data_IF_943592994025
#
_entry.id   IF_943592994025
#
_cell.length_a   1.000
_cell.length_b   1.000
_cell.length_c   1.000
_cell.angle_alpha   90.00
_cell.angle_beta   90.00
_cell.angle_gamma   90.00
#
_symmetry.space_group_name_H-M   'P 1'
#
loop_
_entity.id
_entity.type
_entity.pdbx_description
1 polymer ?
#
# COMPACT_ATOMS: atom_id res chain seq x y z
N UNK A 1 -59.53 -32.93 -3.03
CA UNK A 1 -58.69 -32.35 -4.68
C UNK A 1 -57.84 -31.32 -3.83
N UNK A 2 -56.92 -31.01 -3.10
CA UNK A 2 -55.71 -31.13 -3.20
C UNK A 2 -55.39 -30.14 -4.25
N UNK A 3 -55.26 -28.87 -3.91
CA UNK A 3 -53.68 -29.09 -4.90
C UNK A 3 -52.90 -27.54 -3.29
N UNK A 4 -51.93 -28.13 -2.82
CA UNK A 4 -50.95 -27.66 -1.70
C UNK A 4 -49.60 -26.97 -2.92
N UNK A 5 -48.82 -26.38 -2.97
CA UNK A 5 -47.95 -26.11 -2.88
C UNK A 5 -47.47 -25.29 -4.02
N UNK A 6 -47.15 -24.05 -3.72
CA UNK A 6 -45.94 -23.12 -4.30
C UNK A 6 -45.18 -21.64 -3.67
N UNK A 7 -44.84 -22.34 -2.49
CA UNK A 7 -44.08 -21.46 -1.83
C UNK A 7 -42.86 -21.68 -1.20
N UNK A 8 -42.09 -21.97 -2.23
CA UNK A 8 -40.29 -22.59 -1.91
C UNK A 8 -39.66 -22.49 -2.83
N UNK A 9 -38.96 -20.91 -3.44
CA UNK A 9 -37.93 -20.79 -4.39
C UNK A 9 -37.42 -19.63 -4.18
N UNK A 10 -36.98 -18.87 -3.19
CA UNK A 10 -36.40 -17.25 -3.34
C UNK A 10 -35.62 -17.28 -1.58
N UNK A 11 -35.29 -17.91 -1.29
CA UNK A 11 -34.38 -17.92 -0.07
C UNK A 11 -32.67 -18.38 0.06
N UNK A 12 -32.20 -18.86 -1.54
CA UNK A 12 -30.99 -19.55 -1.51
C UNK A 12 -29.84 -18.53 -1.92
N UNK A 13 -30.75 -16.96 -2.11
CA UNK A 13 -29.64 -16.24 -2.95
C UNK A 13 -29.07 -15.40 -1.72
N UNK A 14 -29.34 -15.39 -0.91
CA UNK A 14 -28.94 -14.36 0.56
C UNK A 14 -27.32 -14.44 1.27
N UNK A 15 -27.21 -15.94 0.97
CA UNK A 15 -26.00 -16.46 1.75
C UNK A 15 -25.39 -16.54 1.72
N UNK A 16 -24.80 -16.25 0.09
CA UNK A 16 -23.41 -16.46 -0.64
C UNK A 16 -22.71 -15.12 -0.57
N UNK A 17 -23.30 -13.84 -0.48
CA UNK A 17 -22.74 -12.55 -0.61
C UNK A 17 -21.95 -12.07 0.86
N UNK A 18 -22.60 -12.44 2.10
CA UNK A 18 -21.22 -11.82 3.11
C UNK A 18 -20.12 -13.00 3.36
N UNK A 19 -20.03 -14.14 2.88
CA UNK A 19 -18.85 -14.77 2.93
C UNK A 19 -18.07 -14.79 1.72
N UNK A 20 -18.46 -14.10 0.63
CA UNK A 20 -17.57 -13.90 -0.70
C UNK A 20 -17.20 -12.35 -0.05
N UNK A 21 -17.57 -11.53 0.80
CA UNK A 21 -16.57 -10.18 0.77
C UNK A 21 -15.62 -10.48 2.12
N UNK A 22 -16.28 -11.63 3.05
CA UNK A 22 -14.75 -12.14 4.09
C UNK A 22 -13.57 -12.67 3.53
N UNK A 23 -14.24 -13.62 2.21
CA UNK A 23 -12.78 -14.16 1.71
C UNK A 23 -11.88 -13.06 0.92
N UNK A 24 -12.80 -12.22 0.40
CA UNK A 24 -12.30 -11.09 -0.32
C UNK A 24 -11.31 -10.10 0.20
N UNK A 25 -11.67 -9.66 2.23
CA UNK A 25 -10.99 -9.00 3.16
C UNK A 25 -9.66 -9.65 3.43
N UNK A 26 -9.71 -11.24 3.77
CA UNK A 26 -8.72 -12.12 4.03
C UNK A 26 -7.79 -11.89 2.56
N UNK A 27 -8.08 -11.89 1.85
CA UNK A 27 -7.19 -12.27 0.69
C UNK A 27 -6.49 -10.70 0.32
N UNK A 28 -7.28 -9.79 0.80
CA UNK A 28 -6.37 -8.47 0.55
C UNK A 28 -5.22 -8.08 1.96
N UNK A 29 -6.37 -8.25 3.16
CA UNK A 29 -5.51 -8.23 4.30
C UNK A 29 -4.06 -8.97 3.96
N UNK A 30 -4.10 -10.01 3.30
CA UNK A 30 -2.96 -10.93 2.78
C UNK A 30 -1.98 -10.75 2.09
N UNK A 31 -2.72 -9.98 1.15
CA UNK A 31 -1.95 -8.67 0.18
C UNK A 31 -0.68 -7.69 0.62
N UNK A 32 -1.49 -6.99 1.73
CA UNK A 32 -1.39 -6.05 2.40
C UNK A 32 -0.25 -6.34 3.03
N UNK A 33 -0.19 -7.68 4.01
CA UNK A 33 1.33 -8.19 4.40
C UNK A 33 2.27 -7.98 3.78
N UNK A 34 1.94 -8.84 2.73
CA UNK A 34 2.96 -9.10 2.04
C UNK A 34 3.67 -8.18 1.28
N UNK A 35 3.06 -7.04 0.82
CA UNK A 35 3.61 -5.78 0.55
C UNK A 35 3.91 -4.83 1.26
N UNK A 36 3.50 -5.30 2.36
CA UNK A 36 4.45 -4.30 3.94
C UNK A 36 5.32 -4.59 4.21
N UNK A 37 5.72 -6.21 3.97
CA UNK A 37 7.33 -6.48 4.71
C UNK A 37 7.75 -6.55 3.77
N UNK A 38 7.33 -6.49 2.30
CA UNK A 38 8.54 -6.71 0.80
C UNK A 38 9.30 -4.75 1.07
N UNK A 39 8.24 -3.92 1.30
CA UNK A 39 8.30 -2.43 1.38
C UNK A 39 9.37 -2.41 2.55
N UNK A 40 9.20 -2.97 3.69
CA UNK A 40 9.85 -2.41 4.49
C UNK A 40 11.20 -3.45 4.61
N UNK A 41 11.54 -4.23 3.88
CA UNK A 41 12.41 -4.91 3.89
C UNK A 41 13.49 -3.85 2.49
N UNK A 42 12.47 -3.64 1.62
CA UNK A 42 13.28 -2.67 0.43
C UNK A 42 14.11 -1.61 1.03
N UNK A 43 13.30 -0.72 2.08
CA UNK A 43 13.36 0.80 2.52
C UNK A 43 14.63 0.29 3.42
N UNK A 44 14.76 -1.27 4.14
CA UNK A 44 15.85 -1.43 4.89
C UNK A 44 17.33 -1.61 4.71
N UNK A 45 17.12 -2.46 3.16
CA UNK A 45 18.03 -2.28 1.82
C UNK A 45 18.50 -0.86 1.36
N UNK A 46 17.44 -0.27 0.85
CA UNK A 46 18.17 0.96 0.99
C UNK A 46 18.69 1.84 1.67
N UNK A 47 18.21 1.92 3.15
CA UNK A 47 18.57 3.10 4.15
C UNK A 47 20.11 2.24 4.47
N UNK A 48 20.17 1.00 4.57
CA UNK A 48 21.32 0.33 4.71
C UNK A 48 22.77 0.67 3.41
N UNK A 49 21.87 1.12 2.17
CA UNK A 49 23.47 0.99 1.18
C UNK A 49 23.47 2.85 1.18
N UNK A 50 22.66 3.53 1.72
CA UNK A 50 23.18 4.92 1.77
C UNK A 50 23.88 5.06 3.00
N UNK A 51 23.81 4.37 3.89
CA UNK A 51 24.62 4.59 5.24
C UNK A 51 26.00 3.91 4.35
N UNK A 52 25.94 2.80 4.17
CA UNK A 52 27.40 2.09 3.83
C UNK A 52 28.20 2.77 2.64
N UNK A 53 27.22 3.76 1.62
CA UNK A 53 27.76 4.70 1.00
C UNK A 53 28.67 6.12 1.09
N UNK A 54 28.27 5.85 2.32
CA UNK A 54 28.93 7.40 3.16
C UNK A 54 28.15 8.58 2.59
N UNK A 55 26.95 8.33 1.78
CA UNK A 55 25.96 9.77 1.21
C UNK A 55 24.96 9.81 2.09
N UNK A 56 25.67 10.86 2.69
CA UNK A 56 24.85 12.39 3.82
C UNK A 56 24.48 13.34 2.87
N UNK A 57 23.21 14.05 3.09
CA UNK A 57 22.90 15.07 2.92
C UNK A 57 23.07 16.18 2.76
N UNK A 58 24.57 16.07 2.14
CA UNK A 58 25.13 17.94 2.30
C UNK A 58 26.20 17.22 1.15
N UNK A 59 26.00 16.58 0.09
CA UNK A 59 26.76 16.56 -1.09
C UNK A 59 26.29 16.92 -2.35
N UNK A 60 24.76 17.45 -1.54
CA UNK A 60 23.44 17.67 -3.30
C UNK A 60 23.76 19.29 -3.23
N UNK A 61 23.23 19.75 -4.27
CA UNK A 61 22.89 21.02 -4.24
C UNK A 61 21.39 21.75 -3.46
N UNK A 62 21.09 22.65 -3.06
CA UNK A 62 20.45 23.07 -1.92
C UNK A 62 19.26 22.26 -2.51
N UNK A 63 19.11 22.84 -3.79
CA UNK A 63 17.52 22.55 -4.69
C UNK A 63 17.63 21.18 -4.59
N UNK A 64 17.95 20.01 -5.23
CA UNK A 64 18.05 19.20 -5.65
C UNK A 64 18.37 18.34 -4.15
N UNK A 65 19.05 18.31 -3.31
CA UNK A 65 19.02 18.22 -2.08
C UNK A 65 17.71 17.57 -1.36
N UNK A 66 16.55 18.78 -1.24
CA UNK A 66 15.22 18.68 -0.70
C UNK A 66 14.76 18.09 -1.89
N UNK A 67 14.56 17.68 -2.84
CA UNK A 67 13.72 16.75 -3.08
C UNK A 67 14.03 15.30 -3.31
N UNK A 68 15.37 14.92 -2.82
CA UNK A 68 15.73 13.81 -2.49
C UNK A 68 15.41 13.33 -1.14
N UNK A 69 15.09 14.41 -0.31
CA UNK A 69 14.33 13.90 1.04
C UNK A 69 13.11 14.28 1.03
N UNK A 70 12.21 14.92 0.14
CA UNK A 70 11.19 14.85 0.20
C UNK A 70 10.87 13.33 -0.57
N UNK A 71 11.68 12.67 -1.16
CA UNK A 71 11.51 11.61 -1.96
C UNK A 71 11.66 10.50 -0.65
N UNK A 72 12.38 10.60 0.01
CA UNK A 72 12.76 9.80 1.41
C UNK A 72 11.46 9.50 2.32
N UNK A 73 10.77 11.09 2.50
CA UNK A 73 10.13 11.16 3.00
C UNK A 73 8.83 10.69 2.65
N UNK A 74 8.73 10.53 1.50
CA UNK A 74 7.28 9.54 0.63
C UNK A 74 7.75 8.60 0.80
N UNK A 75 8.87 7.65 0.64
CA UNK A 75 9.15 6.23 0.84
C UNK A 75 8.99 5.90 2.57
N UNK A 76 9.04 7.11 3.16
CA UNK A 76 8.41 6.53 5.17
C UNK A 76 6.72 6.75 4.71
N UNK A 77 6.69 7.55 4.18
CA UNK A 77 5.02 7.67 4.37
C UNK A 77 4.82 6.42 3.38
N UNK A 78 5.07 5.58 2.86
CA UNK A 78 4.77 4.63 2.66
C UNK A 78 4.85 3.14 2.87
N UNK A 79 5.51 3.18 3.84
CA UNK A 79 5.72 1.96 4.55
C UNK A 79 5.11 2.11 5.85
N UNK A 80 4.55 3.32 5.80
CA UNK A 80 3.18 3.69 7.03
C UNK A 80 1.84 3.01 6.32
N UNK A 81 1.72 3.70 5.12
CA UNK A 81 0.38 3.57 4.59
C UNK A 81 0.15 1.77 4.37
N UNK A 82 1.29 1.06 3.94
CA UNK A 82 1.07 -0.57 4.11
C UNK A 82 1.25 -0.90 5.51
N UNK A 83 1.43 -0.56 6.01
CA UNK A 83 1.56 -1.29 7.61
C UNK A 83 0.01 -0.79 7.99
N UNK A 84 -0.72 0.37 7.75
CA UNK A 84 -1.81 0.44 8.25
C UNK A 84 -3.05 -0.37 7.42
N UNK A 85 -2.78 -0.41 6.34
CA UNK A 85 -3.29 -1.60 5.10
C UNK A 85 -3.36 -2.80 5.88
N UNK A 86 -2.47 -3.24 6.53
CA UNK A 86 -2.06 -4.69 6.99
C UNK A 86 -3.02 -4.77 8.36
N UNK A 87 -3.83 -3.24 8.86
CA UNK A 87 -4.03 -3.80 10.13
C UNK A 87 -5.57 -4.15 10.13
N UNK A 88 -6.03 -5.10 10.77
CA UNK A 88 -7.13 -5.49 10.35
C UNK A 88 -8.21 -4.94 11.27
N UNK A 89 -9.51 -4.18 10.21
CA UNK A 89 -10.30 -3.43 10.66
C UNK A 89 -11.48 -3.72 11.55
N UNK A 90 -12.29 -2.63 11.37
CA UNK A 90 -13.43 -2.99 12.52
C UNK A 90 -14.57 -4.40 11.72
N UNK A 91 -15.67 -3.97 12.86
CA UNK A 91 -16.65 -5.67 12.07
C UNK A 91 -17.20 -5.14 11.20
N UNK A 92 -17.25 -3.99 10.01
CA UNK A 92 -17.73 -4.06 8.71
C UNK A 92 -16.80 -4.45 7.61
N UNK A 93 -17.23 -5.63 7.34
CA UNK A 93 -16.40 -6.29 6.01
C UNK A 93 -16.43 -5.33 5.00
N UNK A 94 -17.33 -4.66 4.53
CA UNK A 94 -17.44 -3.48 3.61
C UNK A 94 -16.67 -2.64 3.04
N UNK A 95 -16.88 -1.69 4.61
CA UNK A 95 -16.53 -0.62 4.83
C UNK A 95 -14.38 -0.85 5.15
N UNK A 96 -13.93 -1.93 5.34
CA UNK A 96 -12.62 -2.60 5.44
C UNK A 96 -12.11 -2.93 4.34
N UNK A 97 -12.82 -3.67 3.23
CA UNK A 97 -12.59 -3.78 1.85
C UNK A 97 -12.03 -2.35 1.19
N UNK A 98 -12.76 -1.53 1.44
CA UNK A 98 -12.85 -0.24 0.58
C UNK A 98 -11.40 0.33 1.14
N UNK A 99 -11.31 0.89 2.74
CA UNK A 99 -10.44 1.23 3.10
C UNK A 99 -8.84 0.76 2.65
N UNK A 100 -8.82 -1.29 3.11
CA UNK A 100 -7.96 -1.67 2.50
C UNK A 100 -7.30 -1.33 1.11
N UNK A 101 -8.02 -1.27 0.20
CA UNK A 101 -7.81 -1.14 -1.47
C UNK A 101 -7.69 0.43 -1.71
N UNK A 102 -8.05 1.39 -1.05
CA UNK A 102 -7.32 2.99 -1.57
C UNK A 102 -6.12 2.89 -0.52
N UNK A 103 -5.78 2.21 0.51
CA UNK A 103 -4.49 2.30 1.25
C UNK A 103 -3.62 1.51 0.40
N UNK A 104 -4.18 0.71 -0.08
CA UNK A 104 -2.94 -0.61 -0.87
C UNK A 104 -2.94 0.27 -2.18
N UNK A 105 -3.80 0.90 -3.01
CA UNK A 105 -3.75 2.28 -3.93
C UNK A 105 -2.50 3.27 -3.47
N UNK A 106 -3.34 3.79 -2.85
CA UNK A 106 -1.83 4.79 -2.05
C UNK A 106 -0.87 4.53 -1.77
N UNK A 107 -0.20 3.30 -1.34
CA UNK A 107 0.91 2.81 -0.88
C UNK A 107 1.80 2.65 -2.26
N UNK A 108 0.54 2.00 -3.47
CA UNK A 108 1.50 1.70 -4.47
C UNK A 108 1.86 2.90 -5.56
N UNK A 109 0.82 3.94 -5.09
CA UNK A 109 1.52 5.02 -5.94
C UNK A 109 2.81 6.05 -5.31
N UNK A 110 2.53 5.69 -4.00
CA UNK A 110 4.07 6.18 -3.03
C UNK A 110 5.03 5.26 -3.24
N UNK A 111 4.85 3.90 -3.65
CA UNK A 111 6.09 2.89 -4.03
C UNK A 111 6.83 3.84 -5.12
N UNK A 112 6.08 4.02 -6.35
CA UNK A 112 6.82 4.39 -7.71
C UNK A 112 6.99 5.76 -7.57
N UNK A 113 6.21 6.91 -6.74
CA UNK A 113 6.65 8.93 -6.81
C UNK A 113 7.77 8.70 -6.10
N UNK A 114 8.43 7.72 -4.62
CA UNK A 114 9.23 8.19 -3.36
C UNK A 114 10.88 7.97 -4.30
N UNK A 115 10.66 6.81 -5.07
CA UNK A 115 12.34 6.39 -5.61
C UNK A 115 12.52 7.72 -6.83
N UNK A 116 11.14 7.18 -7.80
CA UNK A 116 11.37 8.63 -9.02
C UNK A 116 11.53 9.66 -8.63
N UNK A 117 11.11 10.22 -7.62
CA UNK A 117 11.98 11.79 -7.35
C UNK A 117 13.75 11.64 -6.76
N UNK A 118 13.69 10.65 -6.26
CA UNK A 118 15.36 10.14 -5.62
C UNK A 118 15.89 10.33 -6.38
N UNK A 119 15.17 9.45 -7.62
CA UNK A 119 16.05 9.50 -9.44
C UNK A 119 16.41 11.24 -9.99
N UNK A 120 15.31 11.19 -9.69
CA UNK A 120 15.17 12.30 -10.51
C UNK A 120 16.30 13.73 -9.91
N UNK A 121 16.43 13.39 -8.89
CA UNK A 121 17.30 14.73 -7.85
C UNK A 121 18.68 14.43 -7.93
N UNK A 122 19.19 12.79 -8.30
CA UNK A 122 20.80 11.93 -8.47
C UNK A 122 20.86 12.64 -9.89
N UNK A 123 19.79 12.96 -10.96
CA UNK A 123 20.46 13.02 -12.35
C UNK A 123 20.16 14.60 -12.16
N UNK A 124 18.98 15.25 -11.54
CA UNK A 124 19.46 16.35 -11.20
C UNK A 124 20.82 17.36 -11.04
N UNK A 125 21.14 16.58 -10.14
CA UNK A 125 22.41 16.63 -9.65
C UNK A 125 23.72 16.75 -10.11
N UNK A 126 23.68 15.49 -10.87
CA UNK A 126 24.41 15.11 -11.87
C UNK A 126 24.75 15.81 -13.07
N UNK A 127 23.75 16.31 -14.07
CA UNK A 127 23.96 17.66 -14.92
C UNK A 127 24.13 18.78 -14.44
N UNK A 128 24.19 19.03 -13.19
CA UNK A 128 24.08 20.63 -12.78
C UNK A 128 22.74 21.73 -13.17
N UNK A 129 21.60 20.92 -13.55
CA UNK A 129 20.42 21.34 -14.19
C UNK A 129 19.58 22.17 -12.34
#
# INVERSE_FOLDING_TARGET
MSRTGDAGASTAAGSSAPARLDLRRAELERHAAVLFAAAALVMAVICGSVIVSGWFAGVLVDSWERLFWAGALLGGLMVAVFAAAAVPGGSDARRSVLRITWLLRAGLLLFVLAPALCIVSLVGDFYRL
#
